data_IF_440053831620
#
_entry.id   IF_440053831620
#
_cell.length_a   1.000
_cell.length_b   1.000
_cell.length_c   1.000
_cell.angle_alpha   90.00
_cell.angle_beta   90.00
_cell.angle_gamma   90.00
#
_symmetry.space_group_name_H-M   'P 1'
#
loop_
_entity.id
_entity.type
_entity.pdbx_description
1 polymer ?
#
# COMPACT_ATOMS: atom_id res chain seq x y z
N UNK A 1 25.37 -76.56 -28.45
CA UNK A 1 25.17 -76.84 -27.15
C UNK A 1 25.55 -75.92 -26.51
N UNK A 2 24.71 -75.21 -25.74
CA UNK A 2 25.49 -73.90 -24.76
C UNK A 2 25.31 -72.37 -25.17
N UNK A 3 23.81 -72.55 -24.57
CA UNK A 3 22.98 -71.55 -23.43
C UNK A 3 23.60 -69.97 -23.25
N UNK A 4 21.70 -69.81 -23.43
CA UNK A 4 21.30 -68.93 -22.84
C UNK A 4 21.54 -68.14 -22.10
N UNK A 5 21.67 -66.65 -21.98
CA UNK A 5 21.62 -65.80 -20.86
C UNK A 5 21.84 -64.50 -21.80
N UNK A 6 20.26 -64.07 -21.90
CA UNK A 6 19.87 -62.28 -21.54
C UNK A 6 20.03 -62.25 -19.90
N UNK A 7 20.74 -61.39 -19.58
CA UNK A 7 20.35 -60.62 -18.04
C UNK A 7 21.52 -59.31 -18.34
N UNK A 8 20.58 -58.30 -17.96
CA UNK A 8 21.62 -57.17 -16.87
C UNK A 8 21.51 -56.16 -18.24
N UNK A 9 20.95 -55.34 -18.10
CA UNK A 9 21.20 -53.67 -19.27
C UNK A 9 19.92 -53.16 -18.47
N UNK A 10 19.06 -53.84 -17.59
CA UNK A 10 17.89 -52.57 -17.37
C UNK A 10 18.49 -51.33 -17.19
N UNK A 11 18.15 -50.64 -18.30
CA UNK A 11 17.90 -49.03 -18.86
C UNK A 11 16.97 -48.31 -17.55
N UNK A 12 16.59 -48.22 -16.80
CA UNK A 12 15.96 -47.98 -15.67
C UNK A 12 15.90 -46.02 -16.20
N UNK A 13 15.14 -45.96 -17.51
CA UNK A 13 15.12 -44.31 -17.38
C UNK A 13 13.62 -43.86 -16.45
N UNK A 14 14.92 -43.13 -16.34
CA UNK A 14 14.04 -42.11 -15.07
C UNK A 14 13.12 -40.98 -15.75
N UNK A 15 12.07 -41.32 -15.57
CA UNK A 15 10.55 -40.37 -16.46
C UNK A 15 10.68 -38.99 -15.26
N UNK A 16 11.18 -38.31 -15.73
CA UNK A 16 10.43 -36.95 -14.74
C UNK A 16 9.39 -36.72 -15.26
N UNK A 17 8.71 -37.01 -14.90
CA UNK A 17 7.11 -36.46 -15.34
C UNK A 17 7.29 -35.01 -14.08
N UNK A 18 7.07 -34.16 -14.87
CA UNK A 18 6.74 -32.60 -14.23
C UNK A 18 5.07 -32.56 -14.54
N UNK A 19 4.79 -32.96 -13.45
CA UNK A 19 3.33 -32.37 -12.87
C UNK A 19 2.83 -31.11 -13.33
N UNK A 20 2.27 -30.21 -14.19
CA UNK A 20 2.03 -28.78 -14.32
C UNK A 20 1.02 -28.61 -12.92
N UNK A 21 1.86 -27.61 -12.13
CA UNK A 21 0.94 -27.10 -10.86
C UNK A 21 -0.19 -26.54 -11.89
N UNK A 22 -1.49 -26.73 -11.55
CA UNK A 22 -2.94 -25.93 -11.87
C UNK A 22 -2.79 -24.69 -11.43
N UNK A 23 -2.14 -24.29 -11.88
CA UNK A 23 -2.75 -22.32 -11.57
C UNK A 23 -4.09 -22.52 -11.12
N UNK A 24 -4.71 -22.23 -9.84
CA UNK A 24 -6.24 -21.81 -9.77
C UNK A 24 -6.54 -20.22 -9.92
N UNK A 25 -7.28 -20.05 -10.49
CA UNK A 25 -7.43 -18.81 -10.50
C UNK A 25 -8.93 -18.25 -9.67
N UNK A 26 -8.36 -17.12 -9.02
CA UNK A 26 -9.60 -16.32 -7.70
C UNK A 26 -9.85 -15.51 -8.02
N UNK A 27 -11.24 -14.95 -8.11
CA UNK A 27 -11.35 -13.40 -8.66
C UNK A 27 -11.42 -12.50 -7.21
N UNK A 28 -10.98 -11.96 -7.23
CA UNK A 28 -10.74 -10.34 -6.69
C UNK A 28 -11.69 -9.63 -6.88
N UNK A 29 -12.80 -9.32 -5.92
CA UNK A 29 -13.25 -8.53 -6.59
C UNK A 29 -13.73 -6.90 -6.43
N UNK A 30 -14.17 -6.22 -6.95
CA UNK A 30 -14.28 -4.66 -6.41
C UNK A 30 -15.08 -4.17 -5.17
N UNK A 31 -14.88 -3.58 -4.86
CA UNK A 31 -14.90 -2.81 -3.30
C UNK A 31 -14.40 -4.16 -1.88
N UNK A 32 -13.51 -4.67 -2.70
CA UNK A 32 -12.36 -5.34 -1.83
C UNK A 32 -11.57 -4.58 -0.62
N UNK A 33 -11.56 -4.34 1.03
CA UNK A 33 -10.89 -3.33 1.34
C UNK A 33 -9.47 -3.88 1.57
N UNK A 34 -8.33 -2.99 1.25
CA UNK A 34 -7.09 -3.36 0.84
C UNK A 34 -6.29 -2.29 2.16
N UNK A 35 -6.33 -2.77 2.97
CA UNK A 35 -5.05 -1.69 4.37
C UNK A 35 -3.70 -1.52 3.99
N UNK A 36 -3.65 -0.76 4.18
CA UNK A 36 -2.35 0.27 3.65
C UNK A 36 -1.71 0.46 4.99
N UNK A 37 0.05 0.73 4.51
CA UNK A 37 0.31 1.66 5.74
C UNK A 37 1.66 2.26 4.74
N UNK A 38 2.00 3.40 5.02
CA UNK A 38 2.74 4.62 4.54
C UNK A 38 3.95 3.58 4.67
N UNK A 39 4.82 3.69 3.73
CA UNK A 39 5.97 3.05 3.42
C UNK A 39 7.34 4.18 3.38
N UNK A 40 6.79 5.18 4.07
CA UNK A 40 8.25 6.60 3.99
C UNK A 40 7.32 7.31 4.71
N UNK A 41 8.09 8.60 5.18
CA UNK A 41 7.65 9.39 5.99
C UNK A 41 6.86 10.47 5.16
N UNK A 42 6.12 11.37 5.91
CA UNK A 42 5.36 12.13 5.04
C UNK A 42 5.41 13.78 5.74
N UNK A 43 6.10 14.86 4.80
CA UNK A 43 5.93 16.11 5.60
C UNK A 43 5.83 17.26 4.89
N UNK A 44 4.59 17.82 5.33
CA UNK A 44 4.17 19.04 3.80
C UNK A 44 4.88 19.57 3.51
N UNK A 45 6.39 20.05 4.21
CA UNK A 45 7.52 20.67 3.80
C UNK A 45 7.92 20.28 2.51
N UNK A 46 8.55 19.01 2.44
CA UNK A 46 9.62 18.24 1.17
C UNK A 46 8.61 17.74 0.39
N UNK A 47 7.31 17.89 0.37
CA UNK A 47 6.71 17.01 -0.73
C UNK A 47 5.53 18.33 -1.36
N UNK A 48 5.30 18.17 -2.41
CA UNK A 48 4.00 19.01 -3.44
C UNK A 48 3.51 17.83 -4.31
N UNK A 49 1.91 18.83 -4.57
CA UNK A 49 1.24 17.89 -5.22
C UNK A 49 1.90 17.82 -6.67
N UNK A 50 1.30 16.13 -6.97
CA UNK A 50 1.88 15.36 -8.32
C UNK A 50 3.10 14.48 -7.67
N UNK A 51 3.80 14.89 -6.37
CA UNK A 51 4.44 13.52 -5.65
C UNK A 51 4.54 12.18 -5.98
N UNK A 52 4.58 11.37 -6.25
CA UNK A 52 4.58 10.14 -6.11
C UNK A 52 5.25 9.52 -4.78
N UNK A 53 4.20 8.38 -3.91
CA UNK A 53 4.54 8.51 -2.73
C UNK A 53 4.39 6.54 -3.00
N UNK A 54 5.21 6.12 -2.09
CA UNK A 54 4.88 4.62 -1.90
C UNK A 54 4.32 4.16 -0.62
N UNK A 55 2.99 3.28 -0.47
CA UNK A 55 2.67 2.60 0.57
C UNK A 55 2.92 1.20 0.54
N UNK A 56 2.59 0.35 1.25
CA UNK A 56 3.26 -1.12 1.52
C UNK A 56 1.26 -1.74 1.99
N UNK A 57 1.38 -2.78 1.57
CA UNK A 57 -0.45 -3.67 1.80
C UNK A 57 -0.10 -4.10 3.61
N UNK A 58 -0.61 -3.37 3.81
CA UNK A 58 -0.06 -3.98 5.93
C UNK A 58 -0.70 -5.58 5.77
N UNK A 59 -1.14 -6.28 5.35
CA UNK A 59 -1.51 -8.01 5.86
C UNK A 59 -1.86 -8.47 4.24
N UNK A 60 -1.49 -9.92 4.37
CA UNK A 60 -2.35 -10.67 3.21
C UNK A 60 -3.32 -10.10 2.84
N UNK A 61 -4.12 -10.11 1.65
CA UNK A 61 -5.51 -10.48 1.12
C UNK A 61 -5.53 -11.37 0.76
N UNK A 62 -6.84 -12.52 1.56
CA UNK A 62 -7.04 -13.10 1.39
C UNK A 62 -8.73 -13.77 0.86
N UNK A 63 -8.84 -14.37 -0.45
CA UNK A 63 -10.09 -14.77 -1.22
C UNK A 63 -10.27 -16.03 -1.49
N UNK A 64 -11.12 -16.58 -0.97
CA UNK A 64 -11.40 -18.04 -1.07
C UNK A 64 -10.51 -19.09 -0.15
N UNK A 65 -9.49 -18.36 0.66
CA UNK A 65 -8.57 -19.44 1.59
C UNK A 65 -7.07 -19.30 0.69
N UNK A 66 -7.07 -18.33 -0.43
CA UNK A 66 -6.12 -18.50 -1.10
C UNK A 66 -5.39 -16.52 -1.22
N UNK A 67 -4.14 -16.36 -1.03
CA UNK A 67 -2.95 -15.21 -0.52
C UNK A 67 -3.29 -14.65 -2.36
N UNK A 68 -4.24 -13.68 -1.97
CA UNK A 68 -4.34 -12.89 -3.88
C UNK A 68 -3.26 -11.44 -3.92
N UNK A 69 -2.86 -11.26 -2.46
CA UNK A 69 -1.79 -9.56 -2.64
C UNK A 69 -1.04 -9.82 -1.53
N UNK A 70 0.05 -10.25 -1.48
CA UNK A 70 0.94 -10.63 -0.28
C UNK A 70 1.01 -9.25 0.61
N UNK A 71 1.21 -9.39 1.95
CA UNK A 71 1.29 -8.35 3.13
C UNK A 71 2.43 -7.72 2.51
N UNK A 72 2.76 -6.19 2.67
CA UNK A 72 4.01 -5.66 2.24
C UNK A 72 4.24 -5.58 0.52
N UNK A 73 3.37 -5.65 -0.54
CA UNK A 73 2.95 -5.44 -1.73
C UNK A 73 3.22 -3.93 -1.88
N UNK A 74 3.99 -3.11 -2.43
CA UNK A 74 4.05 -1.71 -2.98
C UNK A 74 2.66 -1.18 -3.70
N UNK A 75 2.24 -0.34 -3.32
CA UNK A 75 1.08 0.48 -3.68
C UNK A 75 1.66 1.89 -3.73
N UNK A 76 1.18 2.16 -5.40
CA UNK A 76 1.70 3.16 -5.85
C UNK A 76 0.56 4.53 -5.35
N UNK A 77 0.64 5.40 -4.83
CA UNK A 77 0.30 6.69 -4.29
C UNK A 77 0.58 7.94 -5.06
N UNK A 78 -0.20 8.61 -5.11
CA UNK A 78 -0.08 10.04 -5.53
C UNK A 78 -0.33 11.04 -4.44
N UNK A 79 0.52 12.41 -4.43
CA UNK A 79 0.11 13.67 -3.45
C UNK A 79 -0.92 14.59 -4.55
N UNK A 80 -2.31 14.25 -3.86
CA UNK A 80 -2.99 14.98 -4.90
C UNK A 80 -3.25 16.33 -4.38
N UNK A 81 -2.96 16.52 -3.45
CA UNK A 81 -3.10 17.83 -2.60
C UNK A 81 -1.97 18.33 -1.68
N UNK A 82 -1.39 19.24 -1.79
CA UNK A 82 -0.12 19.22 -0.86
C UNK A 82 -0.61 21.00 -0.23
N UNK A 83 -0.65 21.71 1.02
CA UNK A 83 -0.07 22.57 0.94
C UNK A 83 0.62 22.82 2.37
N UNK A 84 1.61 23.87 2.32
CA UNK A 84 2.43 24.35 3.66
C UNK A 84 2.24 24.98 4.64
N UNK A 85 2.33 24.81 5.41
CA UNK A 85 2.10 25.70 6.61
C UNK A 85 2.68 27.37 6.94
N UNK A 86 1.79 28.25 7.12
CA UNK A 86 2.09 29.43 7.02
C UNK A 86 2.13 30.29 8.37
N UNK A 87 2.97 31.41 8.10
CA UNK A 87 3.19 32.10 9.69
C UNK A 87 2.02 32.76 9.68
N UNK A 88 0.60 32.43 9.51
CA UNK A 88 -0.86 33.32 9.88
C UNK A 88 -1.58 31.87 10.37
N UNK A 89 -1.29 31.33 11.52
CA UNK A 89 -1.78 30.05 11.94
C UNK A 89 -2.61 28.84 10.88
N UNK A 90 -1.80 28.85 9.86
CA UNK A 90 -2.63 27.94 8.73
C UNK A 90 -1.95 26.53 8.81
N UNK A 91 -2.69 25.55 9.61
CA UNK A 91 -1.93 24.30 9.36
C UNK A 91 -1.43 23.48 7.91
N UNK A 92 -0.31 22.64 7.80
CA UNK A 92 -0.01 22.27 6.59
C UNK A 92 -1.32 21.14 5.99
N UNK A 93 -1.71 20.77 5.31
CA UNK A 93 -2.38 19.68 4.87
C UNK A 93 -1.67 18.87 3.71
N UNK A 94 -1.61 17.88 3.70
CA UNK A 94 -1.36 16.46 2.42
C UNK A 94 -2.71 16.07 2.14
N UNK A 95 -2.94 15.63 0.81
CA UNK A 95 -4.14 14.31 0.54
C UNK A 95 -3.32 13.78 -0.26
N UNK A 96 -3.37 12.78 -0.33
CA UNK A 96 -2.90 10.95 -0.96
C UNK A 96 -3.93 10.40 -1.60
N UNK A 97 -3.50 10.21 -2.97
CA UNK A 97 -4.44 8.97 -3.52
C UNK A 97 -3.58 7.89 -3.24
N UNK A 98 -3.90 6.81 -3.17
CA UNK A 98 -3.62 5.47 -3.55
C UNK A 98 -4.62 4.56 -5.11
N UNK A 99 -3.25 4.49 -5.93
CA UNK A 99 -3.90 3.77 -7.09
C UNK A 99 -3.63 2.76 -7.23
N UNK A 100 -2.55 1.73 -7.22
CA UNK A 100 -2.89 0.48 -7.62
C UNK A 100 -1.70 -0.29 -6.49
N UNK A 101 -1.91 -1.74 -6.84
CA UNK A 101 -0.78 -2.63 -6.03
C UNK A 101 -0.51 -4.33 -7.46
N UNK A 102 0.29 -4.59 -6.71
CA UNK A 102 0.90 -5.60 -7.69
C UNK A 102 0.13 -7.17 -6.62
N UNK A 103 -0.79 -8.01 -7.45
CA UNK A 103 -0.93 -9.33 -7.14
C UNK A 103 -0.10 -10.56 -7.20
N UNK A 104 -0.24 -11.24 -6.39
CA UNK A 104 0.58 -12.62 -6.42
C UNK A 104 1.00 -13.61 -7.90
N UNK A 105 0.21 -13.17 -8.86
CA UNK A 105 0.96 -13.53 -10.03
C UNK A 105 1.28 -12.41 -11.30
N UNK A 106 1.53 -10.97 -10.54
CA UNK A 106 1.51 -9.84 -11.14
C UNK A 106 0.56 -9.20 -11.69
N UNK A 107 -0.44 -9.68 -11.83
CA UNK A 107 -1.83 -8.82 -12.23
C UNK A 107 -1.84 -7.63 -11.25
N UNK A 108 -1.67 -6.16 -12.46
CA UNK A 108 -1.58 -4.81 -11.43
C UNK A 108 -3.01 -4.53 -11.29
N UNK A 109 -3.70 -4.47 -9.70
CA UNK A 109 -5.11 -4.06 -9.57
C UNK A 109 -4.92 -3.06 -9.11
N UNK A 110 -6.04 -2.47 -9.28
CA UNK A 110 -5.99 -0.87 -9.56
C UNK A 110 -6.64 -0.12 -8.53
N UNK A 111 -6.52 -0.04 -7.40
CA UNK A 111 -7.32 0.54 -6.43
C UNK A 111 -7.89 2.14 -6.43
N UNK A 112 -8.90 2.05 -5.46
CA UNK A 112 -9.29 3.59 -4.95
C UNK A 112 -9.44 3.47 -3.28
N UNK A 113 -8.73 4.89 -2.98
CA UNK A 113 -8.47 5.60 -1.79
C UNK A 113 -7.94 6.90 -1.75
N UNK A 114 -8.12 7.32 -0.92
CA UNK A 114 -7.86 8.53 -0.54
C UNK A 114 -7.51 9.02 1.07
N UNK A 115 -6.43 9.69 1.05
CA UNK A 115 -6.19 9.89 3.14
C UNK A 115 -5.89 11.36 3.18
N UNK A 116 -6.61 12.09 3.76
CA UNK A 116 -5.88 13.53 4.04
C UNK A 116 -4.98 13.57 5.10
N UNK A 117 -4.27 13.99 5.77
CA UNK A 117 -3.07 14.61 6.71
C UNK A 117 -3.26 15.88 7.08
N UNK A 118 -3.48 16.19 8.17
CA UNK A 118 -3.69 17.72 8.18
C UNK A 118 -2.58 17.53 9.70
N UNK A 119 -1.92 18.92 9.77
CA UNK A 119 -0.92 19.21 10.63
C UNK A 119 -1.97 19.33 12.27
N UNK A 120 -1.76 19.20 13.22
CA UNK A 120 -2.08 18.84 14.77
C UNK A 120 -2.10 21.17 15.10
N UNK A 121 -3.33 21.27 14.66
CA UNK A 121 -3.32 22.47 15.25
C UNK A 121 -3.45 22.56 16.63
N UNK A 122 -2.20 23.19 17.46
CA UNK A 122 -2.09 23.96 18.85
C UNK A 122 -3.06 24.74 19.34
N UNK A 123 -4.23 25.01 18.51
CA UNK A 123 -5.65 25.36 19.46
C UNK A 123 -6.32 24.21 20.54
N UNK A 124 -6.27 22.76 20.32
CA UNK A 124 -6.79 21.60 20.70
C UNK A 124 -6.00 20.86 22.74
N UNK A 125 -5.13 21.80 22.85
CA UNK A 125 -4.66 21.70 23.80
C UNK A 125 -5.00 22.96 25.24
N UNK A 126 -5.22 24.04 24.85
CA UNK A 126 -5.65 24.84 26.23
C UNK A 126 -6.30 25.98 25.62
N UNK A 127 -7.41 26.31 25.35
CA UNK A 127 -8.45 27.29 25.97
C UNK A 127 -8.01 27.88 27.13
N UNK A 128 -6.73 29.01 26.72
CA UNK A 128 -6.38 29.75 28.17
C UNK A 128 -7.16 31.09 27.40
N UNK A 129 -8.36 30.99 28.12
CA UNK A 129 -9.60 32.26 28.37
C UNK A 129 -8.83 33.70 28.70
N UNK A 130 -8.07 33.93 27.17
CA UNK A 130 -7.16 35.10 27.62
C UNK A 130 -6.88 35.68 26.09
N UNK A 131 -7.27 35.72 25.12
CA UNK A 131 -6.65 36.42 23.96
C UNK A 131 -6.81 37.51 24.52
N UNK A 132 -5.61 38.29 24.48
CA UNK A 132 -4.79 39.66 24.83
C UNK A 132 -4.46 39.84 23.30
N UNK A 133 -4.55 40.77 22.96
CA UNK A 133 -4.54 41.16 21.68
C UNK A 133 -2.97 41.70 21.55
N UNK A 134 -2.05 40.60 21.68
CA UNK A 134 -0.51 41.01 21.63
C UNK A 134 0.12 40.51 20.25
N UNK A 135 0.65 41.13 19.64
CA UNK A 135 1.40 41.76 18.16
C UNK A 135 2.30 40.33 18.18
N UNK A 136 2.62 40.00 19.05
CA UNK A 136 3.51 38.45 18.96
C UNK A 136 2.76 36.76 18.79
N UNK A 137 1.12 37.33 19.00
CA UNK A 137 0.17 35.94 18.75
C UNK A 137 -0.04 35.68 17.29
N UNK A 138 0.10 36.72 16.35
CA UNK A 138 0.67 36.69 14.89
C UNK A 138 1.75 36.24 14.32
N UNK A 139 3.22 35.83 15.52
CA UNK A 139 4.20 35.03 15.10
C UNK A 139 3.96 33.81 15.58
N UNK A 140 3.27 32.83 15.80
CA UNK A 140 2.82 31.90 15.50
C UNK A 140 2.74 31.01 14.72
N UNK A 141 3.68 30.02 14.20
CA UNK A 141 3.40 29.44 12.69
C UNK A 141 2.39 28.26 12.44
N UNK A 142 1.48 27.55 11.63
CA UNK A 142 0.97 26.59 12.02
C UNK A 142 1.92 25.49 11.84
N UNK A 143 1.06 23.96 12.58
CA UNK A 143 2.53 22.88 12.52
C UNK A 143 2.35 22.50 11.24
N UNK A 144 3.31 21.72 11.04
CA UNK A 144 3.35 20.88 9.71
C UNK A 144 2.96 19.72 9.77
N UNK A 145 1.76 19.35 8.81
CA UNK A 145 1.44 17.96 8.88
C UNK A 145 2.71 16.65 8.66
N UNK A 146 3.11 16.00 9.41
CA UNK A 146 3.91 15.32 10.02
C UNK A 146 3.57 13.50 9.97
N UNK A 147 3.86 12.84 9.18
CA UNK A 147 3.09 11.45 9.19
C UNK A 147 4.32 10.64 9.46
N UNK A 148 4.33 9.61 10.04
CA UNK A 148 5.18 8.70 10.31
C UNK A 148 5.02 7.09 9.26
N UNK A 149 6.19 6.86 9.24
CA UNK A 149 6.16 5.68 8.68
C UNK A 149 5.23 4.42 9.37
N UNK A 150 4.22 3.75 8.62
CA UNK A 150 3.49 2.52 9.44
C UNK A 150 2.07 3.11 9.09
N UNK A 151 2.21 4.43 9.39
CA UNK A 151 0.27 5.07 9.46
C UNK A 151 -0.59 4.27 8.38
N UNK A 152 -1.44 3.93 8.95
CA UNK A 152 -2.30 3.20 8.23
C UNK A 152 -3.79 4.21 7.42
N UNK A 153 -4.10 3.81 6.07
CA UNK A 153 -4.68 4.08 4.76
C UNK A 153 -5.68 2.89 5.05
N UNK A 154 -6.64 3.57 3.79
CA UNK A 154 -7.22 2.59 3.31
C UNK A 154 -7.57 2.54 1.57
N UNK A 155 -7.52 1.97 1.31
CA UNK A 155 -7.47 1.33 -0.60
C UNK A 155 -9.26 0.51 -0.64
N UNK A 156 -10.00 0.21 -1.74
CA UNK A 156 -10.66 -0.68 -2.18
C UNK A 156 -10.28 -1.05 -3.34
N UNK A 157 -10.43 -1.98 -3.54
CA UNK A 157 -10.21 -2.58 -5.90
C UNK A 157 -11.28 -2.11 -6.18
N UNK A 158 -10.89 -1.24 -7.20
CA UNK A 158 -11.57 -0.38 -8.26
C UNK A 158 -12.69 -0.92 -9.39
N UNK A 159 -12.17 -2.30 -9.72
CA UNK A 159 -13.00 -3.48 -10.55
C UNK A 159 -12.44 -5.13 -9.73
N UNK A 160 -12.90 -5.86 -10.77
CA UNK A 160 -13.15 -7.22 -10.78
C UNK A 160 -11.84 -7.50 -11.24
N UNK A 161 -10.53 -8.49 -10.97
CA UNK A 161 -9.67 -9.29 -11.15
C UNK A 161 -9.84 -10.65 -11.11
N UNK A 162 -9.58 -11.34 -11.99
CA UNK A 162 -8.97 -12.72 -11.92
C UNK A 162 -7.54 -12.80 -11.73
N UNK A 163 -7.19 -13.62 -10.80
CA UNK A 163 -5.59 -13.72 -9.95
C UNK A 163 -5.73 -15.30 -10.13
N UNK A 164 -4.23 -15.18 -11.00
CA UNK A 164 -3.78 -17.00 -10.62
C UNK A 164 -3.00 -17.07 -9.95
N UNK A 165 -3.24 -17.79 -8.78
CA UNK A 165 -3.02 -18.46 -7.33
C UNK A 165 -2.04 -19.41 -7.51
N UNK A 166 -1.16 -19.87 -6.64
CA UNK A 166 -0.48 -21.65 -7.06
C UNK A 166 -0.86 -22.23 -5.68
#
# INVERSE_FOLDING_TARGET
MNKFSYLLGAVVLNLLVAVPAMAETVRLKAGTFIPVTLAESLTSESHVTGDSIMFRVANDIVVDGKVVIEGGSMVNGTITFAEKSAMVGQAGKISVAMLNTTAVDGTVVTLQGSKTFEGEDETTGTVVVGVVLCPLALLNSGDEAKVGEGTQGRAIVASNFDIEVK
#
